data_IF_933680746602
#
_entry.id   IF_933680746602
#
_cell.length_a   1.000
_cell.length_b   1.000
_cell.length_c   1.000
_cell.angle_alpha   90.00
_cell.angle_beta   90.00
_cell.angle_gamma   90.00
#
_symmetry.space_group_name_H-M   'P 1'
#
loop_
_entity.id
_entity.type
_entity.pdbx_description
1 polymer ?
#
# COMPACT_ATOMS: atom_id res chain seq x y z
N UNK A 1 -18.10 24.34 -7.39
CA UNK A 1 -17.45 23.51 -6.74
C UNK A 1 -17.97 22.14 -6.10
N UNK A 2 -17.58 21.03 -6.31
CA UNK A 2 -18.02 19.84 -5.75
C UNK A 2 -18.01 19.27 -4.92
N UNK A 3 -18.78 18.98 -3.89
CA UNK A 3 -18.23 18.80 -2.17
C UNK A 3 -17.29 17.45 -2.50
N UNK A 4 -16.36 17.34 -1.03
CA UNK A 4 -15.47 16.23 -0.73
C UNK A 4 -16.55 14.91 -1.24
N UNK A 5 -18.00 14.92 -0.30
CA UNK A 5 -18.30 14.30 -0.22
C UNK A 5 -19.54 13.67 -1.76
N UNK A 6 -19.41 14.37 -2.08
CA UNK A 6 -20.09 13.94 -3.86
C UNK A 6 -18.83 13.66 -4.98
N UNK A 7 -17.24 14.16 -4.12
CA UNK A 7 -16.90 13.51 -5.42
C UNK A 7 -16.38 12.45 -4.91
N UNK A 8 -16.09 12.29 -3.64
CA UNK A 8 -15.99 10.46 -2.68
C UNK A 8 -16.93 9.19 -3.52
N UNK A 9 -18.47 9.67 -3.33
CA UNK A 9 -19.54 9.18 -4.12
C UNK A 9 -19.26 8.80 -5.03
N UNK A 10 -19.31 9.75 -6.11
CA UNK A 10 -18.87 9.43 -7.28
C UNK A 10 -17.62 8.68 -8.03
N UNK A 11 -16.53 8.71 -7.38
CA UNK A 11 -15.66 7.70 -7.35
C UNK A 11 -16.20 6.33 -6.95
N UNK A 12 -16.42 6.28 -5.68
CA UNK A 12 -17.10 5.13 -5.21
C UNK A 12 -18.02 4.21 -6.51
N UNK A 13 -18.90 5.02 -6.50
CA UNK A 13 -20.38 4.44 -7.85
C UNK A 13 -18.82 4.31 -9.15
N UNK A 14 -18.50 4.79 -9.54
CA UNK A 14 -17.24 4.94 -10.68
C UNK A 14 -16.80 3.18 -10.33
N UNK A 15 -15.85 3.21 -9.32
CA UNK A 15 -15.26 2.02 -8.94
C UNK A 15 -16.27 0.89 -8.87
N UNK A 16 -17.70 0.82 -8.63
CA UNK A 16 -18.15 -0.52 -8.92
C UNK A 16 -19.00 -0.76 -10.00
N UNK A 17 -19.13 0.83 -11.24
CA UNK A 17 -19.41 0.35 -12.57
C UNK A 17 -18.67 0.37 -13.59
N UNK A 18 -17.35 0.60 -13.39
CA UNK A 18 -16.06 -0.20 -14.09
C UNK A 18 -16.07 -1.47 -14.54
N UNK A 19 -16.50 -1.77 -15.07
CA UNK A 19 -15.75 -3.30 -15.40
C UNK A 19 -14.33 -3.93 -15.44
N UNK A 20 -13.50 -2.50 -16.19
CA UNK A 20 -12.12 -2.54 -15.79
C UNK A 20 -11.55 -3.31 -14.24
N UNK A 21 -12.32 -3.56 -13.12
CA UNK A 21 -12.54 -3.79 -11.88
C UNK A 21 -13.45 -5.07 -11.84
N UNK A 22 -13.96 -5.15 -12.43
CA UNK A 22 -15.28 -6.19 -12.15
C UNK A 22 -14.30 -7.31 -12.31
N UNK A 23 -14.89 -8.46 -11.49
CA UNK A 23 -14.48 -9.95 -11.12
C UNK A 23 -13.60 -10.49 -12.81
N UNK A 24 -13.81 -10.23 -14.03
CA UNK A 24 -13.40 -10.88 -15.12
C UNK A 24 -12.67 -9.79 -15.60
N UNK A 25 -12.10 -8.42 -15.57
CA UNK A 25 -11.24 -7.38 -16.49
C UNK A 25 -10.12 -8.38 -16.50
N UNK A 26 -9.28 -9.57 -17.39
CA UNK A 26 -7.67 -9.67 -17.07
C UNK A 26 -6.82 -8.24 -17.00
N UNK A 27 -6.07 -8.30 -16.23
CA UNK A 27 -5.49 -7.65 -15.86
C UNK A 27 -4.39 -7.31 -17.34
N UNK A 28 -4.60 -7.76 -17.99
CA UNK A 28 -3.18 -8.03 -18.77
C UNK A 28 -3.90 -8.08 -20.20
N UNK A 29 -5.02 -7.42 -20.12
CA UNK A 29 -5.46 -6.56 -21.78
C UNK A 29 -4.61 -5.74 -22.42
N UNK A 30 -3.76 -5.53 -22.33
CA UNK A 30 -2.46 -4.53 -22.92
C UNK A 30 -1.37 -4.84 -22.78
N UNK A 31 -1.24 -6.84 -22.42
CA UNK A 31 0.29 -6.79 -22.23
C UNK A 31 0.68 -7.95 -22.92
N UNK A 32 1.89 -8.23 -23.93
CA UNK A 32 1.77 -9.74 -24.69
C UNK A 32 1.55 -10.56 -23.73
N UNK A 33 1.29 -11.47 -25.08
CA UNK A 33 1.11 -13.24 -24.25
C UNK A 33 2.37 -13.33 -23.84
N UNK A 34 3.87 -13.14 -23.74
CA UNK A 34 4.87 -13.68 -23.19
C UNK A 34 4.75 -13.27 -21.95
N UNK A 35 4.83 -12.01 -21.87
CA UNK A 35 5.00 -11.14 -20.40
C UNK A 35 3.83 -11.41 -19.76
N UNK A 36 2.54 -11.82 -19.89
CA UNK A 36 1.49 -11.94 -18.87
C UNK A 36 1.82 -13.95 -19.03
N UNK A 37 2.58 -14.77 -19.65
CA UNK A 37 3.18 -15.77 -19.36
C UNK A 37 3.89 -15.92 -18.11
N UNK A 38 5.00 -14.94 -18.26
CA UNK A 38 5.74 -14.57 -17.39
C UNK A 38 5.66 -14.46 -16.06
N UNK A 39 4.11 -13.49 -15.71
CA UNK A 39 3.95 -12.73 -14.96
C UNK A 39 3.04 -13.74 -14.32
N UNK A 40 2.26 -14.58 -15.13
CA UNK A 40 1.13 -15.96 -14.60
C UNK A 40 2.15 -16.92 -13.90
N UNK A 41 3.76 -17.49 -14.50
CA UNK A 41 4.37 -17.87 -13.79
C UNK A 41 4.63 -17.60 -12.08
N UNK A 42 5.47 -16.60 -12.30
CA UNK A 42 5.57 -15.67 -11.30
C UNK A 42 4.65 -16.02 -10.01
N UNK A 43 3.69 -15.20 -10.18
CA UNK A 43 2.47 -15.62 -9.71
C UNK A 43 2.08 -16.59 -8.80
N UNK A 44 2.29 -17.87 -10.03
CA UNK A 44 1.82 -19.02 -9.12
C UNK A 44 3.21 -19.59 -8.27
N UNK A 45 4.53 -19.17 -8.80
CA UNK A 45 5.63 -19.35 -7.69
C UNK A 45 5.06 -18.89 -6.48
N UNK A 46 5.25 -17.29 -6.01
CA UNK A 46 4.75 -16.74 -5.15
C UNK A 46 3.11 -17.14 -4.46
N UNK A 47 2.12 -18.06 -5.11
CA UNK A 47 1.32 -18.67 -4.25
C UNK A 47 1.55 -19.55 -3.60
N UNK A 48 2.84 -20.50 -3.97
CA UNK A 48 3.84 -22.00 -3.74
C UNK A 48 4.49 -21.16 -2.28
N UNK A 49 4.77 -19.98 -2.09
CA UNK A 49 5.69 -19.35 -1.11
C UNK A 49 4.85 -19.20 -0.42
N UNK A 50 3.71 -19.85 1.16
CA UNK A 50 3.52 -19.92 2.26
C UNK A 50 4.42 -19.32 2.75
N UNK A 51 3.76 -17.56 3.02
CA UNK A 51 4.33 -16.97 4.10
C UNK A 51 3.52 -17.92 5.22
N UNK A 52 4.67 -18.28 5.84
CA UNK A 52 3.62 -18.55 7.54
C UNK A 52 4.07 -18.07 8.04
N UNK A 53 2.43 -17.52 8.39
CA UNK A 53 2.72 -16.60 9.77
C UNK A 53 3.36 -17.05 10.94
N UNK A 54 3.40 -18.15 11.16
CA UNK A 54 3.87 -18.82 12.74
C UNK A 54 5.62 -18.84 12.28
N UNK A 55 5.87 -18.83 11.23
CA UNK A 55 7.42 -18.70 10.90
C UNK A 55 7.65 -17.16 11.05
N UNK A 56 7.04 -16.12 10.86
CA UNK A 56 7.38 -15.02 11.05
C UNK A 56 7.32 -14.34 12.27
N UNK A 57 6.10 -14.74 13.05
CA UNK A 57 6.11 -14.44 14.27
C UNK A 57 7.65 -15.25 15.11
N UNK A 58 7.69 -16.37 14.35
CA UNK A 58 8.91 -17.00 15.48
C UNK A 58 10.28 -16.41 15.53
N UNK A 59 10.38 -15.41 13.90
CA UNK A 59 11.73 -14.81 13.94
C UNK A 59 11.39 -13.25 14.20
N UNK A 60 10.16 -12.61 14.60
CA UNK A 60 9.86 -11.86 15.35
C UNK A 60 10.83 -11.27 16.54
N UNK A 61 10.41 -12.85 17.35
CA UNK A 61 10.22 -13.03 18.63
C UNK A 61 11.73 -13.13 19.25
N UNK A 62 12.67 -14.15 17.88
CA UNK A 62 13.71 -14.78 18.67
C UNK A 62 14.42 -13.42 18.39
N UNK A 63 14.18 -12.15 17.64
CA UNK A 63 14.75 -10.73 17.57
C UNK A 63 15.18 -10.18 19.05
N UNK A 64 16.75 -9.15 19.12
CA UNK A 64 16.43 -8.42 20.04
C UNK A 64 15.67 -8.07 20.10
N UNK A 65 15.03 -7.54 21.44
CA UNK A 65 13.92 -6.34 21.53
C UNK A 65 14.68 -5.06 21.55
N UNK A 66 13.85 -4.07 20.51
CA UNK A 66 14.00 -2.62 20.39
C UNK A 66 13.29 -2.18 21.44
N UNK A 67 13.52 -1.41 22.51
CA UNK A 67 12.80 -0.75 23.63
C UNK A 67 11.53 0.48 23.04
N UNK A 68 10.48 -0.02 22.97
CA UNK A 68 9.85 0.93 21.95
C UNK A 68 8.74 1.11 22.98
N UNK A 69 8.19 2.84 23.10
CA UNK A 69 7.01 2.90 23.62
C UNK A 69 6.15 2.13 23.70
N UNK A 70 5.27 1.43 25.07
CA UNK A 70 4.10 0.54 25.07
C UNK A 70 2.99 0.96 24.13
N UNK A 71 2.90 2.19 23.56
CA UNK A 71 1.09 2.35 22.91
C UNK A 71 1.98 1.99 21.65
N UNK A 72 2.98 1.98 20.96
CA UNK A 72 3.63 1.99 19.52
C UNK A 72 3.56 0.38 19.53
N UNK A 73 4.14 0.35 20.58
CA UNK A 73 3.75 -1.90 20.51
C UNK A 73 2.76 -1.94 20.42
N UNK A 74 1.70 -1.41 21.41
CA UNK A 74 -0.13 -1.71 21.05
C UNK A 74 -0.70 -1.15 19.79
N UNK A 75 -0.06 -0.25 19.12
CA UNK A 75 -0.61 -0.06 17.61
C UNK A 75 0.03 -1.05 16.87
N UNK A 76 1.09 -1.32 16.67
CA UNK A 76 2.12 -2.13 15.94
C UNK A 76 1.33 -3.40 15.79
N UNK A 77 1.33 -4.35 17.21
CA UNK A 77 0.67 -5.38 17.49
C UNK A 77 -1.10 -5.74 16.83
N UNK A 78 -2.01 -4.29 16.94
CA UNK A 78 -3.12 -4.06 16.35
C UNK A 78 -3.32 -4.40 15.16
N UNK A 79 -2.27 -3.44 14.42
CA UNK A 79 -2.11 -3.78 12.55
C UNK A 79 -1.78 -4.59 12.64
N UNK A 80 -0.73 -5.45 13.23
CA UNK A 80 -0.05 -6.60 12.71
C UNK A 80 -1.45 -7.62 12.54
N UNK A 81 -2.01 -8.18 13.33
CA UNK A 81 -3.51 -8.49 13.95
C UNK A 81 -4.40 -8.38 13.06
N UNK A 82 -4.97 -7.11 12.65
CA UNK A 82 -5.86 -6.85 11.51
C UNK A 82 -5.06 -7.15 10.13
N UNK A 83 -4.44 -7.02 10.01
CA UNK A 83 -3.94 -7.50 8.72
C UNK A 83 -3.53 -8.80 8.39
N UNK A 84 -3.54 -9.91 9.59
CA UNK A 84 -3.61 -11.60 9.56
C UNK A 84 -4.81 -12.31 9.08
N UNK A 85 -5.61 -11.27 9.96
CA UNK A 85 -6.54 -11.69 9.73
C UNK A 85 -7.42 -11.54 8.36
N UNK A 86 -7.41 -10.47 7.86
CA UNK A 86 -7.68 -9.94 6.48
C UNK A 86 -7.52 -10.65 5.38
N UNK A 87 -5.88 -10.22 5.61
CA UNK A 87 -5.05 -11.08 4.57
C UNK A 87 -4.77 -12.26 5.04
N UNK A 88 -4.86 -13.41 5.59
CA UNK A 88 -4.82 -14.40 5.88
C UNK A 88 -4.81 -15.16 4.19
N UNK A 89 -3.43 -15.59 3.63
CA UNK A 89 -2.73 -16.51 2.62
C UNK A 89 -3.23 -15.75 1.35
N UNK A 90 -3.41 -14.31 1.60
CA UNK A 90 -3.47 -13.41 0.22
C UNK A 90 -1.92 -12.44 0.39
N UNK A 91 -0.65 -13.15 0.28
CA UNK A 91 0.52 -12.07 0.14
C UNK A 91 0.71 -11.18 -0.79
N UNK A 92 0.26 -11.47 -1.29
CA UNK A 92 0.21 -10.02 -3.41
C UNK A 92 -1.15 -8.98 -2.57
N UNK A 93 -2.15 -9.29 -2.34
CA UNK A 93 -3.26 -8.50 -1.95
C UNK A 93 -2.43 -7.68 -0.46
N UNK A 94 -2.10 -8.63 0.58
CA UNK A 94 -1.72 -7.89 1.88
C UNK A 94 -0.31 -6.74 1.04
N UNK A 95 0.66 -7.02 0.33
CA UNK A 95 1.74 -6.28 0.06
C UNK A 95 0.55 -5.28 -0.50
N UNK A 96 0.25 -4.83 -1.86
CA UNK A 96 -0.38 -4.35 -2.40
C UNK A 96 -0.51 -3.40 -1.54
N UNK A 97 -1.80 -3.57 -0.34
CA UNK A 97 -2.28 -2.74 0.43
C UNK A 97 -1.08 -2.01 1.30
N UNK A 98 -0.32 -2.35 1.57
CA UNK A 98 0.93 -1.92 2.43
C UNK A 98 1.75 -0.64 1.28
N UNK A 99 1.74 -1.15 0.23
CA UNK A 99 2.63 -0.78 -0.51
C UNK A 99 1.44 0.55 -0.64
N UNK A 100 0.48 0.89 -0.75
CA UNK A 100 -0.52 1.87 -1.38
C UNK A 100 -0.91 2.96 -0.42
N UNK A 101 -0.23 2.46 1.36
CA UNK A 101 -0.71 3.21 2.50
C UNK A 101 0.74 3.51 2.93
N UNK A 102 1.88 2.58 2.76
CA UNK A 102 3.34 3.19 2.96
C UNK A 102 3.98 4.62 2.42
N UNK A 103 3.72 4.97 0.98
CA UNK A 103 4.34 6.36 0.56
C UNK A 103 3.18 7.60 1.27
N UNK A 104 2.42 7.11 1.56
CA UNK A 104 1.65 8.09 2.46
C UNK A 104 2.37 9.16 3.16
N UNK A 105 2.90 8.87 4.51
CA UNK A 105 3.91 9.25 5.19
C UNK A 105 4.91 10.09 4.77
N UNK A 106 5.49 9.80 3.36
CA UNK A 106 6.48 10.49 2.56
C UNK A 106 6.17 11.19 1.91
N UNK A 107 4.58 11.24 1.63
CA UNK A 107 4.05 12.20 0.34
C UNK A 107 4.17 13.28 1.68
N UNK A 108 3.14 12.91 2.81
CA UNK A 108 2.79 14.28 3.98
C UNK A 108 3.95 15.01 4.69
N UNK A 109 4.96 14.16 4.81
CA UNK A 109 6.17 14.96 4.87
C UNK A 109 6.60 16.18 3.81
N UNK A 110 6.90 15.70 2.50
CA UNK A 110 6.94 16.50 1.56
C UNK A 110 5.88 17.50 1.64
N UNK A 111 4.59 17.44 1.51
CA UNK A 111 4.06 18.25 1.90
C UNK A 111 4.14 19.55 2.93
N UNK A 112 4.21 18.81 3.81
CA UNK A 112 4.57 19.81 5.77
C UNK A 112 5.82 20.92 4.85
N UNK A 113 6.53 19.93 4.34
CA UNK A 113 8.12 20.81 4.58
C UNK A 113 7.88 21.84 3.63
N UNK A 114 7.50 21.45 2.39
CA UNK A 114 7.19 22.79 1.66
C UNK A 114 6.21 23.98 2.29
N UNK A 115 5.60 23.67 2.74
CA UNK A 115 4.34 24.35 3.20
C UNK A 115 5.34 25.13 4.73
N UNK A 116 5.98 24.72 5.14
CA UNK A 116 7.39 25.33 6.30
C UNK A 116 7.73 26.20 5.60
N UNK A 117 8.89 25.63 4.45
CA UNK A 117 9.83 26.25 3.56
C UNK A 117 9.13 27.75 3.02
N UNK A 118 7.83 27.28 2.51
CA UNK A 118 6.76 28.73 1.91
C UNK A 118 6.55 29.68 3.49
N UNK A 119 6.36 29.64 4.61
CA UNK A 119 5.99 29.96 5.49
C UNK A 119 7.56 30.92 5.83
N UNK A 120 8.04 30.51 5.34
CA UNK A 120 9.83 31.21 6.03
C UNK A 120 9.58 30.24 7.52
N UNK A 121 9.21 29.52 7.64
CA UNK A 121 9.83 28.54 9.19
C UNK A 121 10.82 27.46 9.16
N UNK A 122 11.35 26.75 8.14
CA UNK A 122 12.52 26.06 8.00
C UNK A 122 13.22 26.04 6.42
N UNK A 123 14.05 26.54 6.78
CA UNK A 123 15.22 26.94 5.97
C UNK A 123 15.75 25.99 4.92
N UNK A 124 16.51 24.80 6.15
CA UNK A 124 17.08 23.18 5.80
C UNK A 124 16.26 21.79 5.27
N UNK A 125 15.25 22.71 4.47
CA UNK A 125 14.42 21.09 3.95
C UNK A 125 14.74 20.73 2.59
N UNK A 126 15.82 21.09 1.56
CA UNK A 126 16.24 20.80 0.60
C UNK A 126 16.47 19.10 0.60
N UNK A 127 17.29 18.59 1.36
CA UNK A 127 17.68 17.40 1.42
C UNK A 127 16.72 16.28 1.88
N UNK A 128 16.05 17.06 3.38
CA UNK A 128 15.17 15.89 4.06
C UNK A 128 13.89 15.92 2.54
N UNK A 129 13.53 16.63 2.04
CA UNK A 129 12.41 16.49 1.13
C UNK A 129 12.68 15.96 -0.06
N UNK A 130 13.93 16.09 -0.43
CA UNK A 130 14.70 14.95 -1.75
C UNK A 130 14.22 13.52 -1.13
N UNK A 131 14.84 12.79 0.37
CA UNK A 131 14.94 11.90 0.76
C UNK A 131 13.77 11.41 0.97
N UNK A 132 12.52 11.90 1.29
CA UNK A 132 11.21 11.51 1.82
C UNK A 132 10.63 11.39 0.03
N UNK A 133 11.11 12.26 -1.02
CA UNK A 133 10.44 12.18 -2.01
C UNK A 133 10.98 10.70 -2.99
N UNK A 134 12.44 10.63 -2.59
CA UNK A 134 12.77 9.27 -3.21
C UNK A 134 12.47 8.44 -2.36
N UNK A 135 12.00 7.98 -1.45
CA UNK A 135 11.38 6.95 -0.54
C UNK A 135 10.20 6.86 -1.11
N UNK A 136 9.31 7.96 -1.32
CA UNK A 136 7.82 7.74 -1.88
C UNK A 136 7.67 7.15 -3.73
N UNK A 137 9.09 7.28 -4.33
CA UNK A 137 9.09 7.00 -5.68
C UNK A 137 9.06 5.70 -5.65
N UNK A 138 10.32 5.03 -4.69
CA UNK A 138 10.44 3.80 -4.09
C UNK A 138 9.37 2.39 -3.77
N UNK A 139 8.54 2.84 -2.80
CA UNK A 139 6.84 2.74 -2.89
C UNK A 139 6.25 2.48 -3.71
N UNK A 140 6.07 3.57 -4.66
CA UNK A 140 5.56 3.50 -6.06
C UNK A 140 6.25 2.47 -6.49
N UNK A 141 7.19 2.22 -6.90
CA UNK A 141 7.73 1.44 -8.05
C UNK A 141 7.13 -0.51 -7.40
N UNK A 142 7.63 -0.36 -5.77
CA UNK A 142 7.19 -1.62 -5.18
C UNK A 142 5.58 -1.78 -5.86
N UNK A 143 4.41 -0.75 -5.56
CA UNK A 143 3.41 -1.02 -6.05
C UNK A 143 2.80 -1.23 -7.03
N UNK A 144 3.37 -1.16 -8.01
CA UNK A 144 3.60 -1.28 -9.41
C UNK A 144 3.81 -2.71 -9.43
N UNK A 145 5.09 -2.88 -8.87
CA UNK A 145 5.02 -4.63 -8.77
C UNK A 145 3.92 -5.25 -8.39
N UNK A 146 3.56 -4.94 -6.87
CA UNK A 146 1.93 -5.67 -6.81
C UNK A 146 1.04 -5.51 -7.67
N UNK A 147 0.65 -4.23 -8.32
CA UNK A 147 -0.32 -4.45 -8.97
C UNK A 147 -0.21 -5.28 -10.43
N UNK A 148 0.85 -5.21 -11.15
CA UNK A 148 0.92 -6.01 -12.34
C UNK A 148 1.13 -7.78 -11.89
N UNK A 149 1.21 -7.54 -10.31
CA UNK A 149 0.67 -9.67 -10.07
C UNK A 149 -0.66 -9.68 -9.15
N UNK A 150 -1.54 -8.71 -9.55
CA UNK A 150 -2.92 -8.36 -9.38
C UNK A 150 -3.22 -8.16 -8.09
N UNK A 151 -2.49 -7.51 -7.18
CA UNK A 151 -2.69 -7.01 -5.78
C UNK A 151 -3.99 -6.41 -5.90
N UNK A 152 -3.67 -5.57 -6.70
CA UNK A 152 -5.33 -4.84 -6.94
C UNK A 152 -7.05 -5.31 -7.34
N UNK A 153 -6.76 -6.70 -7.89
CA UNK A 153 -7.88 -7.12 -8.40
C UNK A 153 -8.93 -6.93 -7.76
N UNK A 154 -8.96 -7.13 -6.23
CA UNK A 154 -10.26 -7.22 -5.60
C UNK A 154 -10.64 -6.16 -4.54
N UNK A 155 -11.70 -5.64 -5.46
CA UNK A 155 -12.81 -4.17 -4.85
C UNK A 155 -12.50 -4.14 -3.28
N UNK A 156 -12.56 -4.93 -2.81
CA UNK A 156 -12.29 -4.58 -1.06
C UNK A 156 -11.35 -4.28 -1.15
N UNK A 157 -9.98 -4.87 -1.04
CA UNK A 157 -8.58 -4.69 -1.36
C UNK A 157 -8.36 -3.23 -1.60
N UNK A 158 -8.90 -3.03 -2.81
CA UNK A 158 -8.71 -1.28 -3.35
C UNK A 158 -9.18 -0.12 -2.11
N UNK A 159 -10.99 -0.74 -1.72
CA UNK A 159 -11.56 0.04 -1.13
C UNK A 159 -11.00 0.02 0.33
N UNK A 160 -10.34 -0.56 1.34
CA UNK A 160 -9.40 -0.34 2.24
C UNK A 160 -7.98 -0.03 1.95
N UNK A 161 -7.27 0.24 0.90
CA UNK A 161 -6.34 1.02 0.64
C UNK A 161 -6.32 2.10 0.70
N UNK A 162 -7.36 1.94 -0.11
CA UNK A 162 -7.65 3.96 -0.65
C UNK A 162 -8.24 4.33 0.70
N UNK A 163 -9.16 4.21 1.80
CA UNK A 163 -9.40 4.96 2.66
C UNK A 163 -8.17 5.16 4.03
N UNK A 164 -7.85 3.38 4.00
CA UNK A 164 -6.40 3.40 5.07
C UNK A 164 -5.28 4.90 4.60
N UNK A 165 -5.09 5.06 3.57
CA UNK A 165 -4.30 6.15 3.07
C UNK A 165 -4.88 7.57 3.32
N UNK A 166 -5.99 7.19 3.23
CA UNK A 166 -6.74 8.91 3.82
C UNK A 166 -6.60 8.70 5.08
N UNK A 167 -6.83 8.16 5.63
CA UNK A 167 -7.10 7.99 7.27
C UNK A 167 -5.21 8.69 7.98
N UNK A 168 -4.50 7.50 7.14
CA UNK A 168 -3.50 7.79 7.25
C UNK A 168 -2.80 9.62 7.02
N UNK A 169 -3.67 9.88 5.81
CA UNK A 169 -2.48 10.97 5.32
C UNK A 169 -3.43 12.61 6.48
N UNK A 170 -4.91 12.38 6.69
CA UNK A 170 -5.68 13.45 7.66
C UNK A 170 -4.97 13.32 9.37
#
# INVERSE_FOLDING_TARGET
PMSFVELWYRNVKKEFSQKRYGFISDPYENTTRHEAYEILKLRNKLKQLVLSDDNIWKRELERDEIETPRLLKLIYYTICNFLDIIYKDKPIDRFWFLETVARMPYFSYVAVLHLYETLGWWDLGGELKKQHYDEEINETYHLRIMESLGGDQRWWNRFLARHGAIVYYV
#
